data_IF_534274915068
#
_entry.id   IF_534274915068
#
_cell.length_a   1.000
_cell.length_b   1.000
_cell.length_c   1.000
_cell.angle_alpha   90.00
_cell.angle_beta   90.00
_cell.angle_gamma   90.00
#
_symmetry.space_group_name_H-M   'P 1'
#
loop_
_entity.id
_entity.type
_entity.pdbx_description
1 polymer ?
#
# COMPACT_ATOMS: atom_id res chain seq x y z
N UNK A 1 -14.02 -12.66 -3.20
CA UNK A 1 -14.58 -11.84 -1.92
C UNK A 1 -13.08 -11.04 -1.73
N UNK A 2 -13.90 -10.07 -1.74
CA UNK A 2 -12.94 -8.59 -1.45
C UNK A 2 -11.76 -8.48 -0.40
N UNK A 3 -10.25 -8.67 -0.36
CA UNK A 3 -9.34 -8.85 0.73
C UNK A 3 -8.91 -7.44 1.07
N UNK A 4 -9.01 -6.95 1.87
CA UNK A 4 -8.12 -5.41 2.69
C UNK A 4 -6.74 -6.04 2.97
N UNK A 5 -5.79 -5.16 2.75
CA UNK A 5 -4.68 -5.22 3.15
C UNK A 5 -4.24 -4.17 3.37
N UNK A 6 -3.47 -3.98 4.86
CA UNK A 6 -3.17 -3.03 5.82
C UNK A 6 -2.04 -2.88 5.83
N UNK A 7 -1.09 -1.89 5.13
CA UNK A 7 0.74 -1.77 5.62
C UNK A 7 0.74 -1.07 6.52
N UNK A 8 1.36 -1.48 7.53
CA UNK A 8 1.59 -0.43 8.22
C UNK A 8 3.39 -0.05 7.86
N UNK A 9 3.94 1.17 7.83
CA UNK A 9 5.32 1.51 7.58
C UNK A 9 6.16 2.93 8.05
N UNK A 10 7.05 2.73 8.19
CA UNK A 10 8.25 3.67 8.50
C UNK A 10 8.83 4.15 7.01
N UNK A 11 9.34 5.36 7.05
CA UNK A 11 10.18 5.54 5.91
C UNK A 11 11.86 5.29 6.58
N UNK A 12 13.04 5.76 5.42
CA UNK A 12 14.27 5.86 5.88
C UNK A 12 14.49 7.23 6.57
N UNK A 13 14.82 7.74 6.89
CA UNK A 13 15.47 9.03 7.32
C UNK A 13 16.05 9.81 6.27
N UNK A 14 15.30 11.15 6.23
CA UNK A 14 15.79 12.19 5.36
C UNK A 14 14.87 12.37 4.36
N UNK A 15 13.38 12.11 3.95
CA UNK A 15 12.93 11.68 3.27
C UNK A 15 11.57 12.05 3.61
N UNK A 16 10.89 13.11 3.23
CA UNK A 16 10.23 14.79 3.83
C UNK A 16 8.48 13.72 3.68
N UNK A 17 7.45 14.33 4.27
CA UNK A 17 5.86 13.59 3.94
C UNK A 17 5.60 13.67 2.76
N UNK A 18 5.73 14.77 2.35
CA UNK A 18 5.30 15.53 0.55
C UNK A 18 6.49 14.62 -0.80
N UNK A 19 7.95 14.20 -0.61
CA UNK A 19 9.00 13.21 -1.26
C UNK A 19 8.00 11.99 -1.23
N UNK A 20 7.38 11.46 0.33
CA UNK A 20 6.81 9.80 0.32
C UNK A 20 5.14 9.87 -0.49
N UNK A 21 4.92 10.95 -0.52
CA UNK A 21 3.52 11.28 -1.07
C UNK A 21 3.39 10.76 -2.46
N UNK A 22 4.83 11.76 -2.99
CA UNK A 22 4.95 11.48 -4.39
C UNK A 22 5.37 10.11 -4.75
N UNK A 23 6.11 9.52 -4.35
CA UNK A 23 6.57 8.27 -4.17
C UNK A 23 5.45 7.23 -4.05
N UNK A 24 4.85 7.66 -3.38
CA UNK A 24 3.37 6.40 -3.53
C UNK A 24 2.51 6.88 -4.38
N UNK A 25 2.43 8.09 -5.02
CA UNK A 25 1.72 8.62 -6.09
C UNK A 25 2.02 7.59 -7.31
N UNK A 26 3.55 7.99 -7.42
CA UNK A 26 4.18 7.02 -8.62
C UNK A 26 4.29 5.52 -8.79
N UNK A 27 4.03 4.92 -7.24
CA UNK A 27 3.62 3.51 -7.43
C UNK A 27 2.35 3.46 -7.49
N UNK A 28 1.22 3.68 -7.07
CA UNK A 28 -0.20 3.93 -7.75
C UNK A 28 -0.12 3.63 -9.09
N UNK A 29 -0.07 4.97 -9.53
CA UNK A 29 0.12 5.19 -11.03
C UNK A 29 0.68 3.96 -12.25
N UNK A 30 1.61 3.52 -11.93
CA UNK A 30 3.12 2.96 -12.52
C UNK A 30 2.61 1.33 -12.14
N UNK A 31 2.75 1.04 -10.99
CA UNK A 31 2.91 -0.13 -10.57
C UNK A 31 1.29 -0.54 -10.31
N UNK A 32 0.51 0.17 -9.58
CA UNK A 32 -0.80 -0.72 -8.84
C UNK A 32 -1.76 -0.69 -9.70
N UNK A 33 -1.82 0.31 -10.46
CA UNK A 33 -2.77 0.53 -11.88
C UNK A 33 -2.72 -0.60 -12.87
N UNK A 34 -1.57 -1.12 -13.18
CA UNK A 34 -1.48 -2.79 -13.47
C UNK A 34 -1.75 -3.87 -13.30
N UNK A 35 -2.03 -3.74 -11.88
CA UNK A 35 -1.66 -4.98 -11.06
C UNK A 35 -3.26 -5.88 -11.33
N UNK A 36 -3.33 -6.79 -11.84
CA UNK A 36 -4.59 -7.86 -11.67
C UNK A 36 -5.65 -7.46 -10.37
N UNK A 37 -6.84 -7.62 -10.62
CA UNK A 37 -7.46 -7.65 -9.15
C UNK A 37 -7.29 -6.21 -8.26
N UNK A 38 -6.61 -5.35 -8.76
CA UNK A 38 -6.11 -4.24 -7.77
C UNK A 38 -7.65 -3.19 -7.70
N UNK A 39 -8.34 -2.63 -6.69
CA UNK A 39 -9.10 -1.94 -6.52
C UNK A 39 -8.96 -0.31 -6.47
N UNK A 40 -8.05 -0.38 -5.19
CA UNK A 40 -7.89 1.15 -4.75
C UNK A 40 -6.99 1.06 -3.16
N UNK A 41 -6.51 2.19 -3.26
CA UNK A 41 -5.41 2.41 -2.21
C UNK A 41 -6.16 3.90 -1.37
N UNK A 42 -5.66 3.80 0.04
CA UNK A 42 -5.94 4.68 0.74
C UNK A 42 -4.52 5.23 1.55
N UNK A 43 -3.99 6.15 1.89
CA UNK A 43 -2.39 6.52 2.50
C UNK A 43 -3.41 6.92 3.76
N UNK A 44 -2.43 6.87 5.11
CA UNK A 44 -2.50 7.29 6.39
C UNK A 44 -1.43 8.17 7.17
N UNK A 45 -1.67 8.30 7.79
CA UNK A 45 -0.33 9.43 8.48
C UNK A 45 -0.08 9.03 10.03
N UNK A 46 0.03 8.34 10.77
CA UNK A 46 0.03 8.57 12.50
C UNK A 46 0.81 9.51 12.77
N UNK A 47 0.70 11.03 13.07
CA UNK A 47 1.52 12.05 13.68
C UNK A 47 2.16 11.28 14.45
N UNK A 48 2.18 10.54 16.05
CA UNK A 48 2.73 10.49 17.12
C UNK A 48 3.83 9.26 16.69
N UNK A 49 3.78 9.02 16.08
CA UNK A 49 3.95 7.08 15.89
C UNK A 49 5.19 7.61 14.80
N UNK A 50 4.96 8.44 13.79
CA UNK A 50 5.84 8.88 12.41
C UNK A 50 5.41 7.72 11.60
N UNK A 51 4.36 7.07 11.53
CA UNK A 51 4.21 5.77 10.53
C UNK A 51 3.38 6.34 10.18
N UNK A 52 3.16 5.76 8.53
CA UNK A 52 2.33 5.48 7.65
C UNK A 52 1.54 4.08 7.26
N UNK A 53 0.53 4.25 7.43
CA UNK A 53 -0.56 3.17 6.63
C UNK A 53 -1.64 3.52 5.21
N UNK A 54 -0.76 2.30 4.42
CA UNK A 54 -1.55 1.82 3.04
C UNK A 54 -2.87 0.90 3.22
N UNK A 55 -3.88 1.59 2.85
CA UNK A 55 -4.79 0.85 2.95
C UNK A 55 -5.28 0.31 1.71
N UNK A 56 -5.41 -1.00 0.97
CA UNK A 56 -5.61 -1.43 -0.25
C UNK A 56 -6.84 -2.60 -0.16
N UNK A 57 -7.40 -2.56 -1.46
CA UNK A 57 -8.57 -3.34 -1.29
C UNK A 57 -8.13 -4.35 -2.99
N UNK A 58 -8.23 -5.40 -2.80
CA UNK A 58 -8.26 -6.30 -4.21
C UNK A 58 -9.07 -7.28 -4.40
N UNK A 59 -9.38 -7.69 -5.60
CA UNK A 59 -10.10 -8.50 -5.82
C UNK A 59 -10.56 -9.93 -5.57
N UNK A 60 -9.12 -10.25 -4.95
CA UNK A 60 -9.21 -11.68 -4.48
C UNK A 60 -7.45 -11.95 -3.94
N UNK A 61 -7.46 -12.42 -2.76
CA UNK A 61 -6.45 -13.22 -2.45
C UNK A 61 -5.31 -13.18 -3.41
N UNK A 62 -5.35 -14.31 -4.10
CA UNK A 62 -4.43 -14.65 -5.57
C UNK A 62 -4.09 -13.37 -6.05
N UNK A 63 -4.95 -12.83 -6.33
CA UNK A 63 -4.47 -11.07 -7.14
C UNK A 63 -3.38 -10.41 -5.89
N UNK A 64 -3.45 -10.28 -5.02
CA UNK A 64 -2.69 -9.56 -3.93
C UNK A 64 -1.29 -10.21 -3.95
N UNK A 65 -1.36 -11.46 -4.13
CA UNK A 65 -0.10 -12.72 -4.01
C UNK A 65 0.57 -12.64 -5.20
N UNK A 66 0.06 -11.82 -6.19
CA UNK A 66 0.61 -12.13 -7.61
C UNK A 66 1.69 -10.45 -7.41
N UNK A 67 0.65 -9.69 -6.88
CA UNK A 67 1.05 -8.28 -7.09
C UNK A 67 2.45 -8.24 -5.82
N UNK A 68 2.27 -8.84 -4.95
CA UNK A 68 3.15 -8.52 -4.09
C UNK A 68 4.59 -9.34 -4.03
N UNK A 69 4.49 -10.51 -5.44
CA UNK A 69 5.66 -11.04 -6.32
C UNK A 69 6.31 -10.24 -6.49
N UNK A 70 5.73 -9.08 -7.24
CA UNK A 70 6.49 -8.33 -8.31
C UNK A 70 6.80 -6.74 -7.81
N UNK A 71 6.57 -6.62 -6.51
CA UNK A 71 6.77 -5.35 -5.93
C UNK A 71 8.30 -5.26 -5.97
N UNK A 72 8.75 -6.06 -5.77
CA UNK A 72 10.55 -5.86 -5.36
C UNK A 72 11.07 -6.18 -6.19
N UNK A 73 10.69 -6.57 -7.21
CA UNK A 73 11.81 -6.58 -8.28
C UNK A 73 10.68 -5.71 -9.74
N UNK A 74 10.02 -4.92 -9.85
CA UNK A 74 9.44 -4.07 -10.78
C UNK A 74 10.06 -3.10 -10.46
N UNK A 75 10.64 -2.46 -11.47
CA UNK A 75 11.42 -1.20 -11.68
C UNK A 75 10.55 0.16 -11.39
N UNK A 76 9.16 0.04 -11.68
CA UNK A 76 7.99 0.75 -11.18
C UNK A 76 8.10 0.92 -9.79
N UNK A 77 7.80 0.14 -9.06
CA UNK A 77 7.79 0.08 -7.55
C UNK A 77 9.38 0.23 -6.77
N UNK A 78 10.27 0.41 -7.09
CA UNK A 78 11.71 0.61 -6.92
C UNK A 78 12.22 1.87 -5.85
N UNK A 79 11.50 2.70 -6.26
CA UNK A 79 11.55 4.07 -5.66
C UNK A 79 11.07 4.20 -3.98
N UNK A 80 9.96 3.57 -4.07
CA UNK A 80 9.01 2.96 -2.74
C UNK A 80 9.64 1.91 -1.71
N UNK A 81 10.25 0.71 -2.32
CA UNK A 81 10.87 0.02 -2.01
C UNK A 81 12.38 0.21 -0.92
N UNK A 82 12.40 1.43 -1.71
CA UNK A 82 13.95 1.83 -1.51
C UNK A 82 13.61 3.19 -0.22
N UNK A 83 12.52 3.68 0.01
CA UNK A 83 11.79 4.68 0.86
C UNK A 83 11.63 4.16 2.39
N UNK A 84 11.18 2.93 2.18
CA UNK A 84 10.75 1.89 3.24
C UNK A 84 12.15 1.53 4.45
N UNK A 85 11.61 2.39 5.63
CA UNK A 85 12.52 1.16 6.74
C UNK A 85 12.12 -0.12 6.52
N UNK A 86 12.81 -1.18 6.18
CA UNK A 86 12.09 -2.69 5.89
C UNK A 86 11.63 -3.25 7.18
N UNK A 87 12.60 -2.86 8.44
CA UNK A 87 12.09 -3.53 9.28
C UNK A 87 10.49 -3.19 10.09
N UNK A 88 10.52 -1.97 9.61
CA UNK A 88 9.19 -1.32 10.24
C UNK A 88 7.83 -2.11 9.55
N UNK A 89 8.07 -2.62 8.52
CA UNK A 89 7.06 -3.01 7.55
C UNK A 89 6.23 -4.28 8.12
N UNK A 90 5.33 -3.94 8.59
CA UNK A 90 4.04 -4.75 8.80
C UNK A 90 2.81 -4.85 8.17
N UNK A 91 2.14 -5.80 8.16
CA UNK A 91 1.19 -6.36 7.06
C UNK A 91 0.05 -7.28 7.66
N UNK A 92 -1.54 -6.70 7.57
CA UNK A 92 -2.26 -7.47 7.46
C UNK A 92 -3.05 -7.56 6.61
N UNK A 93 -3.77 -9.20 6.08
CA UNK A 93 -4.64 -9.33 4.99
C UNK A 93 -5.77 -9.74 5.68
N UNK A 94 -7.10 -9.22 5.47
CA UNK A 94 -7.87 -9.52 6.07
C UNK A 94 -9.33 -9.65 4.73
N UNK A 95 -9.87 -10.46 4.81
CA UNK A 95 -11.47 -10.91 3.93
C UNK A 95 -12.37 -9.75 4.59
N UNK A 96 -13.01 -9.09 3.75
CA UNK A 96 -14.25 -7.86 4.09
C UNK A 96 -15.41 -9.37 4.47
N UNK A 97 -15.88 -9.11 5.55
CA UNK A 97 -16.92 -9.84 6.05
C UNK A 97 -18.44 -8.88 5.51
N UNK A 98 -18.33 -7.76 5.78
CA UNK A 98 -19.77 -7.10 5.27
C UNK A 98 -18.69 -5.12 5.07
N UNK A 99 -20.02 -4.47 4.45
CA UNK A 99 -19.76 -2.88 4.42
C UNK A 99 -20.73 -2.38 5.12
N UNK A 100 -20.87 -1.07 5.92
CA UNK A 100 -21.88 -0.06 6.06
C UNK A 100 -21.31 1.48 5.24
N UNK A 101 -22.15 1.93 4.64
CA UNK A 101 -21.97 3.52 4.04
C UNK A 101 -22.95 4.10 4.63
N UNK A 102 -22.84 5.34 4.44
CA UNK A 102 -24.07 6.26 4.83
C UNK A 102 -24.63 6.54 3.45
N UNK A 103 -26.20 6.53 2.91
CA UNK A 103 -26.71 6.39 1.52
C UNK A 103 -27.53 7.94 1.67
N UNK A 104 -26.67 8.90 2.20
CA UNK A 104 -28.27 10.25 2.55
C UNK A 104 -27.30 11.52 1.64
#
# INVERSE_FOLDING_TARGET
MIITEIVRMKTVEGITKDEFIGVVDGLERNFHSRQKGFIDTELLYHDEENEWYMIQHWNSKDDLKEASKKIFIDKDAEDFVKSLDKQSVKMLILPRIATWANTL
#
